data_IF_556426927443
#
_entry.id   IF_556426927443
#
_cell.length_a   1.000
_cell.length_b   1.000
_cell.length_c   1.000
_cell.angle_alpha   90.00
_cell.angle_beta   90.00
_cell.angle_gamma   90.00
#
_symmetry.space_group_name_H-M   'P 1'
#
loop_
_entity.id
_entity.type
_entity.pdbx_description
1 polymer ?
#
# COMPACT_ATOMS: atom_id res chain seq x y z
N UNK A 1 9.37 -14.35 8.79
CA UNK A 1 9.77 -12.96 8.74
C UNK A 1 9.67 -12.69 7.07
N UNK A 2 9.02 -11.25 6.76
CA UNK A 2 9.38 -10.98 5.11
C UNK A 2 10.08 -10.74 5.05
N UNK A 3 11.39 -11.72 3.96
CA UNK A 3 12.46 -10.68 3.63
C UNK A 3 12.14 -9.57 2.25
N UNK A 4 12.22 -8.58 2.47
CA UNK A 4 11.79 -7.72 1.37
C UNK A 4 13.27 -7.44 0.35
N UNK A 5 14.04 -7.99 0.86
CA UNK A 5 15.61 -8.10 -0.16
C UNK A 5 15.81 -8.54 -1.04
N UNK A 6 14.88 -9.05 -1.45
CA UNK A 6 15.30 -10.40 -2.88
C UNK A 6 13.86 -9.14 -3.93
N UNK A 7 14.45 -7.94 -4.84
CA UNK A 7 14.13 -7.30 -5.68
C UNK A 7 13.62 -7.94 -6.74
N UNK A 8 13.67 -9.08 -6.87
CA UNK A 8 13.28 -10.19 -7.82
C UNK A 8 11.94 -10.51 -7.39
N UNK A 9 11.78 -10.81 -6.44
CA UNK A 9 10.92 -11.37 -6.31
C UNK A 9 9.51 -11.11 -4.53
N UNK A 10 10.31 -9.65 -4.80
CA UNK A 10 9.66 -9.02 -3.33
C UNK A 10 7.36 -8.70 -3.70
N UNK A 11 7.85 -8.27 -5.36
CA UNK A 11 6.72 -7.60 -5.54
C UNK A 11 5.88 -8.91 -6.40
N UNK A 12 5.92 -10.10 -6.53
CA UNK A 12 5.68 -11.12 -6.84
C UNK A 12 5.00 -12.08 -5.61
N UNK A 13 5.59 -11.58 -4.47
CA UNK A 13 5.38 -12.40 -3.33
C UNK A 13 4.45 -11.30 -3.05
N UNK A 14 4.55 -10.45 -2.82
CA UNK A 14 3.45 -9.22 -2.08
C UNK A 14 2.51 -9.58 -2.92
N UNK A 15 2.15 -9.62 -4.71
CA UNK A 15 0.60 -9.85 -5.17
C UNK A 15 0.26 -10.99 -5.15
N UNK A 16 1.03 -12.46 -4.70
CA UNK A 16 0.35 -13.43 -4.23
C UNK A 16 -0.34 -13.43 -3.41
N UNK A 17 -0.08 -12.50 -1.59
CA UNK A 17 -0.50 -12.07 -0.59
C UNK A 17 -1.82 -11.40 -0.38
N UNK A 18 -1.49 -10.46 -1.70
CA UNK A 18 -2.72 -9.55 -1.76
C UNK A 18 -3.55 -10.40 -2.46
N UNK A 19 -3.80 -11.48 -3.43
CA UNK A 19 -4.33 -12.47 -3.99
C UNK A 19 -5.69 -12.96 -3.09
N UNK A 20 -4.44 -13.53 -1.74
CA UNK A 20 -5.24 -14.75 -0.91
C UNK A 20 -5.81 -13.03 -0.05
N UNK A 21 -5.58 -12.23 0.64
CA UNK A 21 -6.71 -11.08 1.15
C UNK A 21 -7.68 -10.80 0.31
N UNK A 22 -7.83 -10.65 -1.42
CA UNK A 22 -8.98 -10.48 -1.97
C UNK A 22 -9.90 -11.62 -1.85
N UNK A 23 -9.28 -12.73 -1.93
CA UNK A 23 -10.46 -13.94 -2.10
C UNK A 23 -10.64 -14.23 -0.25
N UNK A 24 -10.22 -13.55 0.36
CA UNK A 24 -10.36 -13.80 2.23
C UNK A 24 -11.99 -13.02 2.36
N UNK A 25 -11.40 -11.63 1.67
CA UNK A 25 -12.82 -10.46 1.57
C UNK A 25 -13.83 -10.69 0.68
N UNK A 26 -13.68 -11.55 -0.16
CA UNK A 26 -14.53 -11.98 -1.32
C UNK A 26 -15.96 -13.23 -0.96
N UNK A 27 -15.54 -13.51 0.24
CA UNK A 27 -16.15 -14.67 1.05
C UNK A 27 -18.19 -14.30 1.44
N UNK A 28 -18.66 -15.10 1.00
CA UNK A 28 -20.37 -14.82 1.34
C UNK A 28 -19.95 -14.18 3.30
N UNK A 29 -19.48 -14.80 3.51
CA UNK A 29 -18.87 -14.42 5.24
C UNK A 29 -17.49 -13.64 5.42
N UNK A 30 -16.84 -13.19 5.19
CA UNK A 30 -15.42 -12.72 5.96
C UNK A 30 -14.98 -12.37 6.82
N UNK A 31 -13.88 -13.13 7.14
CA UNK A 31 -13.52 -12.90 8.64
C UNK A 31 -12.32 -11.84 8.78
N UNK A 32 -12.49 -11.02 7.23
CA UNK A 32 -11.68 -9.84 7.54
C UNK A 32 -12.68 -8.51 6.59
N UNK A 33 -12.46 -7.15 6.95
CA UNK A 33 -12.40 -6.27 6.25
C UNK A 33 -11.31 -5.24 5.76
N UNK A 34 -10.94 -5.33 4.90
CA UNK A 34 -10.18 -4.04 4.06
C UNK A 34 -10.62 -2.43 4.95
N UNK A 35 -9.89 -1.83 5.69
CA UNK A 35 -9.67 -0.19 5.79
C UNK A 35 -9.34 0.23 4.76
N UNK A 36 -9.90 1.92 4.24
CA UNK A 36 -9.96 2.19 3.08
C UNK A 36 -8.84 2.67 3.72
N UNK A 37 -7.60 2.82 3.68
CA UNK A 37 -6.11 3.30 4.19
C UNK A 37 -5.32 2.30 4.07
N UNK A 38 -4.14 2.70 3.07
CA UNK A 38 -2.79 1.57 3.33
C UNK A 38 -1.51 3.02 3.66
N UNK A 39 -0.54 2.49 4.04
CA UNK A 39 0.37 3.33 4.49
C UNK A 39 1.87 2.52 3.96
N UNK A 40 2.73 3.49 2.74
CA UNK A 40 3.70 2.84 3.07
C UNK A 40 4.93 3.71 3.57
N UNK A 41 5.27 3.86 3.84
CA UNK A 41 7.09 4.42 4.88
C UNK A 41 8.07 4.72 4.59
N UNK A 42 8.98 5.37 3.95
CA UNK A 42 9.67 5.43 3.12
C UNK A 42 11.11 6.62 4.13
N UNK A 43 12.62 5.51 3.75
CA UNK A 43 13.49 6.63 4.01
C UNK A 43 14.29 6.65 3.21
N UNK A 44 13.86 8.40 3.04
CA UNK A 44 14.34 9.24 1.64
C UNK A 44 14.66 10.19 1.57
N UNK A 45 15.86 11.02 0.72
CA UNK A 45 16.01 12.66 0.83
C UNK A 45 15.52 13.00 0.25
N UNK A 46 14.77 12.79 -0.84
CA UNK A 46 13.58 12.73 -2.04
C UNK A 46 14.88 13.44 -2.91
N UNK A 47 16.21 12.74 -3.09
CA UNK A 47 16.98 13.51 -3.88
C UNK A 47 16.90 13.22 -5.59
N UNK A 48 16.06 12.24 -5.96
CA UNK A 48 15.77 12.26 -7.07
C UNK A 48 14.69 12.24 -7.59
N UNK A 49 14.82 13.16 -9.02
CA UNK A 49 13.01 13.59 -9.80
C UNK A 49 11.93 13.11 -9.31
N UNK A 50 11.56 11.82 -9.14
CA UNK A 50 10.92 11.08 -8.91
C UNK A 50 10.29 11.06 -7.64
N UNK A 51 10.74 11.09 -6.32
CA UNK A 51 10.50 11.44 -4.92
C UNK A 51 10.50 12.88 -4.42
N UNK A 52 11.37 14.00 -5.22
CA UNK A 52 11.05 15.44 -4.79
C UNK A 52 9.65 15.78 -5.26
N UNK A 53 8.87 15.01 -6.12
CA UNK A 53 7.54 15.60 -6.37
C UNK A 53 6.80 14.40 -6.31
N UNK A 54 6.82 13.49 -5.24
CA UNK A 54 6.31 12.15 -5.15
C UNK A 54 4.59 12.09 -5.48
N UNK A 55 4.40 13.43 -4.02
CA UNK A 55 2.82 13.19 -4.24
C UNK A 55 2.35 13.06 -5.45
N UNK A 56 2.97 14.35 -6.31
CA UNK A 56 2.22 14.97 -7.75
C UNK A 56 2.43 13.43 -8.70
N UNK A 57 3.30 12.37 -8.47
CA UNK A 57 3.88 11.88 -9.27
C UNK A 57 3.00 10.42 -9.20
N UNK A 58 2.77 9.92 -7.94
CA UNK A 58 1.71 9.04 -7.70
C UNK A 58 0.42 9.15 -7.83
N UNK A 59 -0.32 10.55 -7.73
CA UNK A 59 -1.41 10.92 -7.82
C UNK A 59 -1.55 10.72 -9.75
N UNK A 60 -0.39 10.93 -10.37
CA UNK A 60 -0.52 11.04 -11.70
C UNK A 60 -0.90 9.68 -12.20
N UNK A 61 -0.09 8.60 -12.13
CA UNK A 61 0.32 7.27 -12.43
C UNK A 61 -1.39 6.57 -11.58
N UNK A 62 -1.79 6.91 -10.68
CA UNK A 62 -3.20 6.17 -9.97
C UNK A 62 -4.48 6.61 -10.53
N UNK A 63 -4.19 7.69 -10.65
CA UNK A 63 -5.50 8.55 -11.89
C UNK A 63 -5.38 8.63 -13.13
N UNK A 64 -4.88 7.99 -13.48
CA UNK A 64 -4.25 8.24 -15.10
C UNK A 64 -5.58 7.11 -15.99
N UNK A 65 -5.79 7.68 -16.85
CA UNK A 65 -6.94 7.33 -17.75
C UNK A 65 -8.16 6.74 -17.09
N UNK A 66 -8.92 5.73 -18.00
CA UNK A 66 -10.46 5.16 -17.73
C UNK A 66 -10.37 4.42 -16.56
N UNK A 67 -9.30 3.76 -16.10
CA UNK A 67 -9.36 2.64 -15.05
C UNK A 67 -8.84 3.55 -14.17
N UNK A 68 -9.09 4.83 -13.96
CA UNK A 68 -8.48 5.42 -12.48
C UNK A 68 -9.24 5.18 -11.54
N UNK A 69 -8.90 4.67 -10.13
CA UNK A 69 -9.24 4.07 -9.27
C UNK A 69 -9.91 5.54 -8.01
N UNK A 70 -9.47 6.90 -8.39
CA UNK A 70 -9.34 8.18 -7.92
C UNK A 70 -9.34 7.69 -6.29
N UNK A 71 -7.75 7.38 -6.74
CA UNK A 71 -7.57 7.15 -5.40
C UNK A 71 -6.74 8.76 -4.56
N UNK A 72 -7.20 8.60 -3.38
CA UNK A 72 -6.24 9.72 -2.33
C UNK A 72 -4.83 9.81 -1.86
N UNK A 73 -4.41 10.29 -2.58
CA UNK A 73 -2.85 10.48 -2.26
C UNK A 73 -2.17 11.58 -1.23
N UNK A 74 -1.72 10.93 0.11
CA UNK A 74 -0.70 12.07 1.16
C UNK A 74 0.27 11.38 1.32
N UNK A 75 1.05 12.65 1.56
CA UNK A 75 2.33 12.52 1.97
C UNK A 75 2.66 13.31 3.79
N UNK A 76 3.16 12.78 4.40
CA UNK A 76 3.15 12.84 5.84
C UNK A 76 4.41 12.10 6.03
N UNK A 77 5.19 13.20 6.51
CA UNK A 77 6.62 13.43 7.33
C UNK A 77 6.34 13.09 8.68
N UNK A 78 7.50 12.07 8.83
CA UNK A 78 7.73 11.34 10.03
C UNK A 78 9.30 11.77 10.42
N UNK A 79 9.51 11.30 11.68
CA UNK A 79 10.67 12.06 12.08
C UNK A 79 12.05 11.22 10.78
N UNK A 80 13.17 12.17 10.94
CA UNK A 80 14.37 12.14 10.65
C UNK A 80 14.31 11.50 8.90
N UNK A 81 13.89 12.32 7.94
CA UNK A 81 13.77 12.05 6.61
C UNK A 81 13.31 10.56 6.35
N UNK A 82 12.25 10.03 7.33
CA UNK A 82 11.27 9.51 6.77
C UNK A 82 9.96 10.02 6.55
N UNK A 83 9.27 9.20 5.40
CA UNK A 83 7.48 10.26 5.68
C UNK A 83 6.64 9.14 5.14
N UNK A 84 5.94 9.14 5.49
CA UNK A 84 4.43 8.31 4.72
C UNK A 84 3.62 8.35 3.44
N UNK A 85 3.80 7.31 2.76
CA UNK A 85 2.53 7.71 1.53
C UNK A 85 1.60 7.29 1.90
N UNK A 86 0.46 7.92 2.23
CA UNK A 86 -0.91 6.90 2.52
C UNK A 86 -1.70 7.30 1.27
N UNK A 87 -2.63 6.22 1.36
CA UNK A 87 -3.14 5.52 -0.25
C UNK A 87 -4.84 5.81 0.15
N UNK A 88 -5.52 6.25 0.03
CA UNK A 88 -7.41 6.34 0.34
C UNK A 88 -8.05 5.72 -0.67
N UNK A 89 -8.46 4.70 -0.86
CA UNK A 89 -9.85 4.39 -1.72
C UNK A 89 -10.69 3.55 -1.37
N UNK A 90 -11.95 4.12 -1.74
CA UNK A 90 -13.23 3.66 -1.07
C UNK A 90 -13.46 2.73 -1.50
N UNK A 91 -13.16 1.64 -2.42
CA UNK A 91 -13.29 0.46 -2.55
C UNK A 91 -11.75 -0.57 -2.15
N UNK A 92 -12.04 -1.56 -1.74
CA UNK A 92 -10.66 -1.94 -0.73
C UNK A 92 -9.76 -2.92 -2.07
N UNK A 93 -10.77 -3.27 -3.01
CA UNK A 93 -9.87 -3.68 -3.89
C UNK A 93 -8.87 -2.70 -5.11
N UNK A 94 -9.33 -1.61 -5.20
CA UNK A 94 -8.59 -0.61 -6.02
C UNK A 94 -7.59 -0.27 -4.64
N UNK A 95 -7.80 -0.15 -3.68
CA UNK A 95 -6.85 0.42 -2.53
C UNK A 95 -5.59 -0.63 -2.32
N UNK A 96 -5.74 -1.97 -2.49
CA UNK A 96 -4.53 -3.16 -2.87
C UNK A 96 -4.35 -2.97 -4.27
N UNK A 97 -4.84 -3.11 -5.60
CA UNK A 97 -3.97 -2.62 -6.37
C UNK A 97 -3.35 -1.10 -6.27
N UNK A 98 -3.71 -0.24 -6.33
CA UNK A 98 -3.09 0.87 -5.63
C UNK A 98 -2.13 1.19 -5.31
N UNK A 99 -1.82 0.56 -4.00
CA UNK A 99 -0.83 -0.12 -3.16
C UNK A 99 0.51 -0.52 -3.59
N UNK A 100 -0.10 -1.70 -4.66
CA UNK A 100 0.89 -2.37 -5.82
C UNK A 100 1.37 -1.96 -6.39
N UNK A 101 0.34 -0.47 -7.34
CA UNK A 101 0.99 0.29 -8.33
C UNK A 101 1.88 0.93 -7.97
N UNK A 102 1.50 1.97 -6.66
CA UNK A 102 2.33 2.94 -5.75
C UNK A 102 3.91 2.01 -5.53
N UNK A 103 3.83 0.87 -5.38
CA UNK A 103 5.46 -0.48 -5.13
C UNK A 103 6.21 -0.38 -6.51
N UNK A 104 5.30 -0.50 -7.11
CA UNK A 104 5.82 -0.57 -9.11
C UNK A 104 6.79 0.78 -9.38
N UNK A 105 5.84 1.43 -9.18
CA UNK A 105 6.59 2.75 -9.98
C UNK A 105 7.78 3.35 -8.38
N UNK A 106 8.08 2.89 -7.41
CA UNK A 106 8.91 3.60 -6.99
C UNK A 106 10.17 2.40 -7.24
N UNK A 107 9.87 1.51 -7.64
CA UNK A 107 10.92 0.39 -7.97
C UNK A 107 11.11 0.87 -9.38
N UNK A 108 10.34 1.06 -10.33
CA UNK A 108 10.80 1.44 -11.24
C UNK A 108 11.56 3.06 -11.16
N UNK A 109 12.14 3.65 -10.17
CA UNK A 109 12.67 4.66 -9.86
C UNK A 109 13.74 4.22 -8.97
N UNK A 110 13.68 3.36 -8.63
CA UNK A 110 14.77 2.87 -7.83
C UNK A 110 15.01 3.35 -6.44
N UNK A 111 13.39 3.35 -6.02
CA UNK A 111 13.66 3.35 -4.54
C UNK A 111 12.96 2.55 -3.51
N UNK A 112 13.07 1.14 -4.37
CA UNK A 112 12.59 0.43 -3.74
C UNK A 112 12.78 -0.17 -2.18
N UNK A 113 14.47 0.00 -2.55
CA UNK A 113 15.33 -0.41 -1.56
C UNK A 113 14.90 0.85 -0.42
N UNK A 114 14.62 1.77 -0.33
CA UNK A 114 14.25 2.83 0.75
C UNK A 114 13.19 2.95 1.24
N UNK A 115 12.01 1.45 0.95
CA UNK A 115 10.67 1.03 1.66
C UNK A 115 11.30 0.15 2.91
N UNK A 116 10.49 1.11 3.88
CA UNK A 116 10.54 0.75 5.21
C UNK A 116 9.74 -0.22 5.76
N UNK A 117 8.16 -0.23 5.26
CA UNK A 117 7.10 -0.90 5.47
C UNK A 117 5.66 -0.68 4.72
N UNK A 118 5.31 -1.44 4.55
CA UNK A 118 3.79 -1.33 4.12
C UNK A 118 2.69 -1.85 4.42
N UNK A 119 1.88 -0.83 5.01
CA UNK A 119 1.11 -0.93 6.14
C UNK A 119 -0.71 -1.29 5.90
N UNK A 120 -1.31 -2.40 6.11
CA UNK A 120 -2.28 -2.41 5.41
C UNK A 120 -3.22 -2.69 6.96
N UNK A 121 -3.93 -1.70 7.58
CA UNK A 121 -5.23 -2.23 8.41
C UNK A 121 -6.36 -3.05 7.95
N UNK A 122 -6.71 -3.75 8.99
CA UNK A 122 -7.65 -4.51 8.55
C UNK A 122 -8.52 -4.37 9.40
N UNK A 123 -10.28 -4.79 9.53
CA UNK A 123 -10.87 -5.23 10.75
C UNK A 123 -11.12 -6.41 10.86
N UNK A 124 -11.17 -7.10 11.97
CA UNK A 124 -11.21 -8.75 12.24
C UNK A 124 -12.65 -8.57 12.84
N UNK A 125 -13.44 -9.75 12.12
CA UNK A 125 -14.52 -10.09 12.42
C UNK A 125 -14.75 -11.08 13.65
N UNK A 126 -15.01 -11.00 14.78
CA UNK A 126 -14.58 -12.20 16.02
C UNK A 126 -16.52 -12.53 15.57
N UNK A 127 -17.18 -11.75 15.78
CA UNK A 127 -18.50 -11.33 15.91
C UNK A 127 -19.77 -10.55 15.31
N UNK A 128 -20.72 -10.87 15.25
CA UNK A 128 -21.33 -9.59 14.58
C UNK A 128 -21.37 -8.09 14.82
N UNK A 129 -20.98 -8.16 16.29
CA UNK A 129 -21.13 -7.10 17.19
C UNK A 129 -19.49 -6.71 17.82
N UNK A 130 -18.68 -7.66 17.23
CA UNK A 130 -17.25 -7.61 18.03
C UNK A 130 -15.98 -7.95 16.72
N UNK A 131 -15.88 -6.50 16.69
CA UNK A 131 -14.41 -5.68 15.44
C UNK A 131 -13.31 -5.61 16.31
N UNK A 132 -12.04 -6.14 15.82
CA UNK A 132 -11.01 -5.17 16.36
C UNK A 132 -10.13 -5.16 15.89
N UNK A 133 -9.65 -4.34 15.47
CA UNK A 133 -8.86 -3.18 14.30
C UNK A 133 -6.99 -4.21 14.45
N UNK A 134 -6.83 -4.39 13.30
CA UNK A 134 -5.44 -5.44 13.04
C UNK A 134 -4.52 -4.54 12.59
N UNK A 135 -3.29 -4.62 12.06
CA UNK A 135 -2.39 -4.18 10.84
C UNK A 135 -1.67 -5.23 10.63
N UNK A 136 -1.85 -5.21 9.17
CA UNK A 136 -0.79 -6.77 8.45
C UNK A 136 0.26 -5.12 7.80
N UNK A 137 1.40 -5.94 8.26
CA UNK A 137 3.04 -5.09 8.32
C UNK A 137 4.12 -5.49 7.43
N UNK A 138 4.26 -5.33 6.32
CA UNK A 138 5.43 -5.86 5.41
C UNK A 138 6.64 -5.19 5.72
N UNK A 139 7.35 -5.42 6.33
CA UNK A 139 8.91 -5.03 6.43
C UNK A 139 10.06 -5.99 5.31
#
# INVERSE_FOLDING_TARGET
MFKFFNKKNFLDDLWENFQIILDEISRDKPRINLLHKSGILISDHKNNDFTKNIRKNIEEILNEGEAATQTLVDIVDDSSDMYWIILEDQNSNDLLSSSYTCLNALNANDSLSNILALVIPFELIIEESMKEKIYLIFR
#
